data_IF_779468051025
#
_entry.id   IF_779468051025
#
_cell.length_a   1.000
_cell.length_b   1.000
_cell.length_c   1.000
_cell.angle_alpha   90.00
_cell.angle_beta   90.00
_cell.angle_gamma   90.00
#
_symmetry.space_group_name_H-M   'P 1'
#
loop_
_entity.id
_entity.type
_entity.pdbx_description
1 polymer ?
#
# COMPACT_ATOMS: atom_id res chain seq x y z
N UNK A 1 -0.85 13.26 9.67
CA UNK A 1 -1.03 11.66 10.20
C UNK A 1 -1.93 10.71 9.30
N UNK A 2 -1.73 9.64 8.95
CA UNK A 2 -2.17 8.76 8.27
C UNK A 2 -2.30 7.49 8.88
N UNK A 3 -3.16 7.17 9.03
CA UNK A 3 -3.89 5.57 10.22
C UNK A 3 -4.85 4.90 8.51
N UNK A 4 -4.79 3.59 8.88
CA UNK A 4 -4.85 2.74 8.24
C UNK A 4 -5.39 1.19 8.40
N UNK A 5 -6.18 0.57 8.45
CA UNK A 5 -6.16 -0.92 9.53
C UNK A 5 -6.20 -2.00 8.52
N UNK A 6 -5.11 -2.80 8.68
CA UNK A 6 -4.91 -4.23 7.78
C UNK A 6 -4.92 -5.36 9.20
N UNK A 7 -5.39 -6.48 8.39
CA UNK A 7 -5.60 -7.61 9.11
C UNK A 7 -3.68 -8.25 9.74
N UNK A 8 -3.74 -8.62 10.92
CA UNK A 8 -2.83 -9.74 10.95
C UNK A 8 -2.78 -10.94 9.89
N UNK A 9 -1.58 -11.78 9.86
CA UNK A 9 -1.55 -12.69 8.65
C UNK A 9 -2.47 -13.68 9.74
N UNK A 10 -2.52 -14.61 8.80
CA UNK A 10 -3.21 -16.08 9.41
C UNK A 10 -2.71 -16.16 10.62
N UNK A 11 -1.46 -16.89 10.61
CA UNK A 11 -0.45 -17.52 11.61
C UNK A 11 -0.63 -16.88 12.34
N UNK A 12 -0.96 -15.28 12.55
CA UNK A 12 -1.07 -14.71 13.83
C UNK A 12 -2.40 -14.48 14.48
N UNK A 13 -2.98 -14.87 13.27
CA UNK A 13 -4.81 -15.33 14.25
C UNK A 13 -5.15 -16.51 14.65
N UNK A 14 -4.20 -17.32 13.84
CA UNK A 14 -4.36 -18.73 14.20
C UNK A 14 -3.52 -18.87 16.34
N UNK A 15 -2.37 -17.91 16.16
CA UNK A 15 -1.90 -17.61 17.52
C UNK A 15 -2.86 -16.61 18.39
N UNK A 16 -3.57 -15.81 18.23
CA UNK A 16 -4.43 -15.18 19.35
C UNK A 16 -5.69 -15.60 19.47
N UNK A 17 -6.05 -16.38 18.57
CA UNK A 17 -7.66 -16.48 18.83
C UNK A 17 -7.65 -18.24 18.83
N UNK A 18 -8.86 -18.54 19.44
CA UNK A 18 -9.26 -20.12 19.40
C UNK A 18 -9.82 -20.81 18.06
N UNK A 19 -9.18 -21.85 17.89
CA UNK A 19 -8.99 -22.35 16.35
C UNK A 19 -10.86 -21.97 15.97
N UNK A 20 -11.61 -22.76 16.62
CA UNK A 20 -13.01 -22.66 16.30
C UNK A 20 -13.82 -21.45 16.45
N UNK A 21 -12.73 -19.90 16.94
CA UNK A 21 -13.51 -18.52 17.00
C UNK A 21 -12.75 -17.85 15.70
N UNK A 22 -11.53 -18.71 15.06
CA UNK A 22 -10.98 -17.97 13.83
C UNK A 22 -11.78 -17.03 12.85
N UNK A 23 -12.94 -18.08 12.23
CA UNK A 23 -13.92 -17.17 11.58
C UNK A 23 -15.14 -17.61 11.51
N UNK A 24 -16.29 -16.92 10.90
CA UNK A 24 -16.24 -15.58 10.73
C UNK A 24 -15.69 -14.42 11.85
N UNK A 25 -15.61 -13.31 11.24
CA UNK A 25 -14.91 -12.08 12.27
C UNK A 25 -16.68 -11.68 12.63
N UNK A 26 -17.92 -11.47 12.00
CA UNK A 26 -19.50 -11.39 12.31
C UNK A 26 -19.98 -12.07 13.60
N UNK A 27 -20.34 -11.32 14.60
CA UNK A 27 -20.71 -11.90 15.59
C UNK A 27 -19.77 -12.46 16.50
N UNK A 28 -18.68 -12.07 16.08
CA UNK A 28 -17.46 -13.09 16.79
C UNK A 28 -16.66 -12.09 18.24
N UNK A 29 -16.59 -12.69 19.22
CA UNK A 29 -16.40 -11.31 20.47
C UNK A 29 -14.50 -11.64 20.85
N UNK A 30 -13.96 -12.86 20.22
CA UNK A 30 -12.36 -12.68 20.14
C UNK A 30 -12.23 -11.57 19.07
N UNK A 31 -12.87 -11.84 18.02
CA UNK A 31 -12.37 -10.53 16.76
C UNK A 31 -12.72 -9.17 17.39
N UNK A 32 -13.51 -9.11 17.95
CA UNK A 32 -14.23 -7.76 18.55
C UNK A 32 -13.05 -7.31 20.04
N UNK A 33 -12.89 -8.54 20.78
CA UNK A 33 -11.87 -8.23 21.56
C UNK A 33 -10.60 -7.61 21.01
N UNK A 34 -10.10 -8.39 20.04
CA UNK A 34 -8.69 -7.89 19.30
C UNK A 34 -8.80 -7.41 18.44
N UNK A 35 -10.04 -6.17 17.92
CA UNK A 35 -10.36 -4.93 17.16
C UNK A 35 -10.01 -3.83 18.32
N UNK A 36 -9.69 -4.07 19.52
CA UNK A 36 -9.49 -3.04 20.20
C UNK A 36 -11.32 -2.58 20.45
N UNK A 37 -12.30 -3.26 21.25
CA UNK A 37 -13.75 -3.14 21.77
C UNK A 37 -13.78 -1.86 22.42
N UNK A 38 -14.73 -0.53 21.91
CA UNK A 38 -14.83 0.83 22.52
C UNK A 38 -15.22 0.82 23.62
N UNK A 39 -14.75 2.07 24.15
CA UNK A 39 -15.23 1.68 25.98
C UNK A 39 -16.51 2.34 25.81
N UNK A 40 -16.94 3.00 25.18
CA UNK A 40 -17.83 3.71 25.17
C UNK A 40 -18.96 3.73 23.68
N UNK A 41 -20.36 3.49 24.11
CA UNK A 41 -21.00 3.14 23.00
C UNK A 41 -21.45 4.47 22.54
N UNK A 42 -21.86 4.53 20.49
CA UNK A 42 -21.41 5.95 20.03
C UNK A 42 -20.55 6.35 19.70
N UNK A 43 -19.37 5.92 19.77
CA UNK A 43 -18.29 7.02 18.92
C UNK A 43 -17.74 6.69 17.59
N UNK A 44 -17.24 7.18 16.64
CA UNK A 44 -16.89 7.07 15.11
C UNK A 44 -15.82 5.94 14.99
N UNK A 45 -15.51 5.41 15.95
CA UNK A 45 -14.56 4.47 16.15
C UNK A 45 -15.27 3.00 16.47
N UNK A 46 -16.09 3.07 16.89
CA UNK A 46 -16.98 1.73 17.69
C UNK A 46 -16.90 0.28 16.90
N UNK A 47 -16.42 0.50 16.09
CA UNK A 47 -15.90 -1.13 15.12
C UNK A 47 -14.87 -1.10 14.57
N UNK A 48 -13.50 -1.35 14.55
CA UNK A 48 -12.62 -1.22 13.65
C UNK A 48 -12.56 -2.70 12.90
N UNK A 49 -13.28 -3.18 13.18
CA UNK A 49 -13.20 -4.72 12.02
C UNK A 49 -14.71 -3.89 11.20
N UNK A 50 -15.49 -3.72 11.55
CA UNK A 50 -16.43 -3.08 10.41
C UNK A 50 -15.86 -1.89 9.97
N UNK A 51 -15.01 -1.00 10.15
CA UNK A 51 -14.42 -0.39 9.74
C UNK A 51 -13.18 -1.01 8.60
N UNK A 52 -12.74 -1.98 8.62
CA UNK A 52 -11.88 -2.76 7.71
C UNK A 52 -12.58 -3.19 6.77
N UNK A 53 -13.58 -4.06 7.03
CA UNK A 53 -14.38 -4.24 6.27
C UNK A 53 -15.33 -2.96 5.36
N UNK A 54 -15.84 -2.37 5.66
CA UNK A 54 -15.77 -1.22 4.64
C UNK A 54 -14.65 -0.54 3.66
N UNK A 55 -13.55 -0.68 4.32
CA UNK A 55 -12.71 -0.55 3.44
C UNK A 55 -11.56 -1.19 2.28
N UNK A 56 -12.14 -2.56 3.08
CA UNK A 56 -12.06 -3.77 1.64
C UNK A 56 -13.06 -3.20 0.80
N UNK A 57 -14.72 -3.14 1.19
CA UNK A 57 -15.45 -3.27 0.14
C UNK A 57 -15.55 -1.69 -0.44
N UNK A 58 -15.08 -0.69 -0.22
CA UNK A 58 -14.27 0.34 -0.81
C UNK A 58 -14.04 0.19 -1.97
N UNK A 59 -12.61 -0.69 -2.10
CA UNK A 59 -11.72 -0.82 -3.15
C UNK A 59 -11.95 -2.45 -3.93
N UNK A 60 -12.91 -3.05 -2.96
CA UNK A 60 -12.92 -4.74 -3.83
C UNK A 60 -14.19 -4.69 -4.33
N UNK A 61 -15.69 -3.68 -3.68
CA UNK A 61 -16.76 -3.78 -3.93
C UNK A 61 -17.46 -4.79 -3.40
N UNK A 62 -16.89 -6.07 -2.68
CA UNK A 62 -17.45 -7.30 -1.59
C UNK A 62 -16.43 -7.18 -0.75
N UNK A 63 -16.98 -7.87 0.52
CA UNK A 63 -16.01 -8.29 1.68
C UNK A 63 -15.83 -9.61 1.19
N UNK A 64 -14.67 -10.45 1.30
CA UNK A 64 -14.07 -11.61 0.79
C UNK A 64 -14.97 -12.78 2.16
N UNK A 65 -15.81 -13.50 1.67
CA UNK A 65 -16.19 -14.93 2.79
C UNK A 65 -15.03 -15.94 3.16
N UNK A 66 -14.19 -16.21 2.49
CA UNK A 66 -12.49 -16.39 3.03
C UNK A 66 -11.66 -15.91 3.99
N UNK A 67 -11.26 -16.47 5.12
CA UNK A 67 -10.44 -15.68 6.15
C UNK A 67 -8.99 -14.86 5.08
N UNK A 68 -8.32 -16.49 4.38
CA UNK A 68 -7.27 -15.55 3.36
C UNK A 68 -7.79 -14.67 2.43
N UNK A 69 -8.70 -15.08 1.69
CA UNK A 69 -9.25 -13.45 1.03
C UNK A 69 -9.06 -12.39 1.90
N UNK A 70 -9.94 -12.19 3.05
CA UNK A 70 -10.14 -10.99 3.49
C UNK A 70 -9.03 -10.30 4.66
N UNK A 71 -8.07 -11.47 4.85
CA UNK A 71 -6.40 -10.95 5.51
C UNK A 71 -5.69 -10.52 4.02
N UNK A 72 -5.89 -10.71 2.92
CA UNK A 72 -5.36 -10.37 1.47
C UNK A 72 -5.79 -9.12 1.39
N UNK A 73 -7.39 -9.11 1.20
CA UNK A 73 -7.52 -7.87 0.47
C UNK A 73 -7.58 -6.42 1.91
N UNK A 74 -7.95 -7.21 3.05
CA UNK A 74 -7.36 -6.14 4.18
C UNK A 74 -5.91 -5.55 4.21
N UNK A 75 -4.97 -6.02 3.98
CA UNK A 75 -3.47 -5.75 3.89
C UNK A 75 -3.46 -4.97 2.54
N UNK A 76 -4.01 -5.22 1.36
CA UNK A 76 -3.85 -4.27 0.23
C UNK A 76 -4.47 -3.00 0.24
N UNK A 77 -5.56 -2.92 1.00
CA UNK A 77 -6.47 -2.32 1.25
C UNK A 77 -5.74 -1.03 2.23
N UNK A 78 -5.16 -1.65 2.83
CA UNK A 78 -3.85 -0.92 4.03
C UNK A 78 -2.40 -0.02 3.24
N UNK A 79 -2.46 -0.71 2.60
CA UNK A 79 -0.79 -0.79 1.78
C UNK A 79 -1.51 0.49 0.77
N UNK A 80 -1.91 0.31 -0.34
CA UNK A 80 -2.36 0.98 -0.79
C UNK A 80 -2.80 2.85 -0.32
N UNK A 81 -4.27 2.67 0.62
CA UNK A 81 -4.22 4.09 1.88
C UNK A 81 -2.83 4.83 1.80
N UNK A 82 -1.89 4.01 2.81
CA UNK A 82 -0.53 4.17 3.43
C UNK A 82 0.19 5.06 1.88
N UNK A 83 0.35 4.07 1.02
CA UNK A 83 1.07 4.33 -0.12
C UNK A 83 1.03 5.48 -0.84
N UNK A 84 -0.32 6.13 -1.14
CA UNK A 84 -0.96 7.01 -1.67
C UNK A 84 -0.70 8.18 -0.79
N UNK A 85 -0.92 8.28 0.36
CA UNK A 85 -0.62 9.42 1.89
C UNK A 85 1.02 9.57 1.34
N UNK A 86 1.84 8.64 1.65
CA UNK A 86 3.52 8.63 1.47
C UNK A 86 3.43 9.29 -0.03
N UNK A 87 3.69 8.46 -0.75
CA UNK A 87 4.06 9.56 -2.05
C UNK A 87 3.27 10.64 -2.38
N UNK A 88 1.80 10.81 -2.48
CA UNK A 88 1.67 12.01 -2.21
C UNK A 88 2.30 13.28 -1.85
N UNK A 89 2.46 13.03 -0.03
CA UNK A 89 3.65 13.89 0.26
C UNK A 89 4.71 13.73 -0.02
N UNK A 90 6.01 13.13 -1.03
CA UNK A 90 6.83 13.06 -1.35
C UNK A 90 6.89 13.85 -2.50
N UNK A 91 5.88 14.08 -3.55
CA UNK A 91 5.37 14.44 -4.53
C UNK A 91 5.31 16.02 -4.72
N UNK A 92 5.35 16.41 -3.56
CA UNK A 92 4.61 17.74 -3.30
C UNK A 92 5.38 18.46 -2.00
N UNK A 93 6.95 18.11 -2.44
CA UNK A 93 8.14 18.23 -0.94
C UNK A 93 8.27 19.73 -1.15
N UNK A 94 8.00 20.43 -1.74
CA UNK A 94 8.02 21.77 -1.97
C UNK A 94 6.82 22.48 -0.42
N UNK A 95 5.82 21.85 -0.56
CA UNK A 95 4.77 22.36 0.37
C UNK A 95 4.50 21.71 2.04
N UNK A 96 5.18 20.50 1.47
CA UNK A 96 5.03 19.16 2.39
C UNK A 96 6.37 18.49 2.91
N UNK A 97 6.58 19.13 4.07
CA UNK A 97 7.78 18.32 4.60
C UNK A 97 7.70 17.10 5.43
N UNK A 98 6.85 16.29 5.07
CA UNK A 98 6.32 15.09 5.38
C UNK A 98 5.40 14.79 6.23
N UNK A 99 5.50 12.93 6.27
CA UNK A 99 4.10 12.38 6.94
C UNK A 99 4.43 11.76 8.05
N UNK A 100 3.61 11.51 9.16
CA UNK A 100 3.55 10.58 10.13
C UNK A 100 2.17 9.59 9.75
N UNK A 101 2.97 8.66 9.32
CA UNK A 101 1.83 7.22 9.18
C UNK A 101 1.99 6.10 10.94
N UNK A 102 0.92 5.95 10.76
CA UNK A 102 0.26 5.35 12.32
C UNK A 102 0.04 3.67 11.80
N UNK A 103 0.56 3.00 12.46
CA UNK A 103 1.48 3.51 13.13
C UNK A 103 2.83 1.77 12.75
N UNK A 104 4.06 1.68 13.41
CA UNK A 104 5.26 0.65 12.95
C UNK A 104 4.66 -1.05 13.50
N UNK A 105 4.70 -0.83 15.13
CA UNK A 105 4.07 -2.33 15.46
C UNK A 105 3.25 -2.13 16.54
N UNK A 106 2.52 -3.55 16.87
CA UNK A 106 1.26 -3.51 17.82
C UNK A 106 2.01 -4.02 18.88
N UNK A 107 1.55 -3.13 19.86
CA UNK A 107 2.10 -3.60 21.68
C UNK A 107 1.39 -4.91 22.13
N UNK A 108 0.44 -5.26 21.60
CA UNK A 108 -0.07 -6.49 21.71
C UNK A 108 -1.13 -7.21 21.07
N UNK A 109 -1.52 -8.32 20.85
CA UNK A 109 -2.41 -9.09 20.05
C UNK A 109 -3.34 -8.16 19.70
N UNK A 110 -3.45 -7.69 18.75
CA UNK A 110 -4.76 -6.74 18.06
C UNK A 110 -4.69 -7.16 16.55
N UNK A 111 -5.70 -6.50 16.21
CA UNK A 111 -5.87 -6.06 15.07
C UNK A 111 -6.27 -4.82 14.58
N UNK A 112 -4.93 -4.18 14.01
CA UNK A 112 -5.05 -2.37 13.63
C UNK A 112 -4.32 -2.01 12.59
N UNK A 113 -4.15 -0.76 12.77
CA UNK A 113 -3.42 0.30 11.68
C UNK A 113 -2.01 -0.49 11.44
N UNK A 114 -1.21 -1.00 13.07
CA UNK A 114 0.30 -1.49 12.52
C UNK A 114 0.69 -2.23 11.30
N UNK A 115 1.96 -1.78 11.01
CA UNK A 115 2.19 -2.78 9.77
C UNK A 115 3.10 -3.77 9.78
N UNK A 116 3.56 -3.59 11.17
CA UNK A 116 3.89 -5.13 11.33
C UNK A 116 3.07 -5.14 12.83
N UNK A 117 2.40 -6.84 13.10
CA UNK A 117 2.15 -6.91 14.30
C UNK A 117 2.67 -7.36 15.55
N UNK A 118 1.75 -7.73 16.44
CA UNK A 118 2.16 -7.99 17.96
C UNK A 118 3.40 -9.20 17.86
N UNK A 119 3.17 -10.36 16.90
CA UNK A 119 4.33 -11.61 17.12
C UNK A 119 5.29 -11.12 16.09
N UNK A 120 5.48 -9.78 15.45
CA UNK A 120 6.75 -9.27 14.65
C UNK A 120 6.44 -10.09 13.61
N UNK A 121 5.21 -10.18 12.62
CA UNK A 121 5.00 -10.70 11.35
C UNK A 121 4.68 -9.46 10.63
N UNK A 122 5.09 -9.23 8.83
CA UNK A 122 4.80 -7.72 8.82
C UNK A 122 3.95 -8.08 7.89
N UNK A 123 2.98 -7.25 7.60
CA UNK A 123 1.95 -6.96 6.67
C UNK A 123 2.43 -6.39 5.32
N UNK A 124 1.80 -6.74 4.38
CA UNK A 124 2.07 -6.28 3.21
C UNK A 124 2.09 -4.41 3.01
N UNK A 125 1.51 -3.77 3.84
CA UNK A 125 2.16 -2.58 3.84
C UNK A 125 3.53 -2.14 4.48
N UNK A 126 4.12 -2.99 5.01
CA UNK A 126 5.53 -3.01 5.65
C UNK A 126 6.30 -2.92 4.22
N UNK A 127 6.00 -3.83 3.57
CA UNK A 127 7.10 -3.82 2.49
C UNK A 127 7.08 -2.37 1.04
N UNK A 128 5.65 -2.27 1.12
CA UNK A 128 5.27 -1.07 0.36
C UNK A 128 6.01 -0.05 0.84
N UNK A 129 6.08 0.29 1.75
CA UNK A 129 6.28 1.84 2.73
C UNK A 129 7.80 1.34 2.72
N UNK A 130 8.62 0.24 3.01
CA UNK A 130 10.14 0.26 2.85
C UNK A 130 10.56 0.68 1.20
N UNK A 131 9.19 0.11 0.60
CA UNK A 131 10.04 0.41 -1.05
C UNK A 131 9.77 1.89 -1.65
N UNK A 132 8.87 2.92 -0.98
CA UNK A 132 8.06 4.04 -1.72
C UNK A 132 9.16 5.05 -0.31
N UNK A 133 9.91 4.53 0.57
CA UNK A 133 10.37 5.14 1.61
C UNK A 133 11.97 5.42 0.98
N UNK A 134 12.65 5.15 0.46
CA UNK A 134 13.71 4.94 -0.33
C UNK A 134 14.36 6.34 -1.15
N UNK A 135 15.32 6.64 -0.55
CA UNK A 135 15.84 8.01 -0.99
C UNK A 135 15.47 8.62 -2.47
N UNK A 136 15.74 7.51 -3.30
CA UNK A 136 15.24 7.79 -5.11
C UNK A 136 13.71 6.60 -5.09
N UNK A 137 12.59 7.76 -5.40
CA UNK A 137 11.66 7.04 -5.85
C UNK A 137 11.00 7.47 -7.24
N UNK A 138 10.38 6.63 -7.87
CA UNK A 138 9.33 6.84 -8.89
C UNK A 138 8.10 6.43 -8.75
N UNK A 139 6.95 7.53 -8.90
CA UNK A 139 5.66 7.72 -8.31
C UNK A 139 4.86 8.10 -9.92
N UNK A 140 4.09 7.47 -9.70
CA UNK A 140 2.44 8.05 -10.21
C UNK A 140 1.98 8.88 -9.53
N UNK A 141 1.13 10.01 -10.00
CA UNK A 141 0.35 10.66 -9.33
C UNK A 141 -1.42 10.62 -10.04
N UNK A 142 -2.28 11.32 -8.95
CA UNK A 142 -3.93 11.68 -9.83
C UNK A 142 -3.66 12.11 -10.82
N UNK A 143 -4.68 11.32 -11.96
CA UNK A 143 -4.99 11.86 -13.25
C UNK A 143 -5.62 13.43 -13.15
N UNK A 144 -5.10 13.69 -14.59
CA UNK A 144 -5.33 15.23 -14.55
C UNK A 144 -5.72 15.34 -15.94
N UNK A 145 -6.91 15.59 -16.57
CA UNK A 145 -6.99 15.64 -18.11
C UNK A 145 -6.37 14.35 -19.02
N UNK A 146 -7.18 13.14 -18.10
CA UNK A 146 -7.00 11.59 -18.68
C UNK A 146 -5.80 11.43 -18.76
N UNK A 147 -4.69 11.73 -18.02
CA UNK A 147 -2.91 11.60 -17.97
C UNK A 147 -2.81 11.82 -16.36
N UNK A 148 -1.92 10.51 -15.99
CA UNK A 148 -1.61 10.47 -14.89
C UNK A 148 -0.03 11.16 -14.77
N UNK A 149 0.65 12.18 -14.08
CA UNK A 149 1.79 12.94 -13.78
C UNK A 149 2.72 11.68 -13.54
N UNK A 150 4.25 11.85 -14.32
CA UNK A 150 5.08 10.73 -13.33
C UNK A 150 6.36 11.63 -13.05
N UNK A 151 6.30 11.08 -11.62
CA UNK A 151 7.59 12.03 -11.12
C UNK A 151 8.77 11.20 -10.49
N UNK A 152 10.06 11.73 -10.64
CA UNK A 152 10.58 11.30 -9.65
C UNK A 152 11.25 12.31 -8.89
N UNK A 153 11.64 11.09 -7.30
CA UNK A 153 12.10 12.40 -6.28
C UNK A 153 13.52 11.30 -5.78
N UNK A 154 14.12 13.05 -5.01
CA UNK A 154 15.61 12.02 -4.58
C UNK A 154 15.51 12.92 -3.01
N UNK A 155 15.48 12.15 -2.17
CA UNK A 155 15.79 12.73 -1.20
C UNK A 155 17.00 12.64 -0.64
N UNK A 156 18.28 12.10 -1.42
CA UNK A 156 19.49 12.38 -1.11
C UNK A 156 20.38 13.41 -1.29
N UNK A 157 21.34 13.63 -0.90
CA UNK A 157 22.35 14.80 -0.60
C UNK A 157 23.26 14.95 -2.08
N UNK A 158 23.27 13.80 -3.14
CA UNK A 158 23.65 13.84 -4.18
C UNK A 158 22.77 13.63 -5.29
N UNK A 159 22.87 14.54 -6.41
CA UNK A 159 22.41 14.35 -7.52
C UNK A 159 22.63 12.93 -8.33
N UNK A 160 21.30 11.90 -8.87
CA UNK A 160 21.77 10.55 -9.57
C UNK A 160 20.73 10.39 -10.59
N UNK A 161 21.58 10.19 -11.57
CA UNK A 161 20.79 9.21 -13.01
C UNK A 161 20.07 8.51 -12.96
N UNK A 162 18.75 8.26 -13.07
CA UNK A 162 18.26 6.88 -13.53
C UNK A 162 17.51 6.81 -14.63
N UNK A 163 17.34 6.01 -15.40
CA UNK A 163 16.64 5.53 -16.50
C UNK A 163 15.33 4.50 -16.04
N UNK A 164 14.16 5.58 -15.59
CA UNK A 164 13.28 4.87 -15.50
C UNK A 164 12.18 4.73 -16.55
N UNK A 165 10.95 3.65 -16.02
CA UNK A 165 10.09 3.22 -17.11
C UNK A 165 8.92 2.78 -16.69
N UNK A 166 7.60 3.41 -17.15
CA UNK A 166 6.35 2.66 -16.58
C UNK A 166 5.49 1.82 -17.65
N UNK A 167 5.32 0.83 -17.29
CA UNK A 167 4.39 0.14 -18.09
C UNK A 167 2.83 -0.60 -17.84
N UNK A 168 2.69 -0.78 -18.87
CA UNK A 168 1.07 -1.22 -18.13
C UNK A 168 0.32 -2.12 -18.82
N UNK A 169 -0.18 -3.27 -18.53
CA UNK A 169 -0.26 -4.67 -19.37
C UNK A 169 0.77 -5.40 -20.73
N UNK A 170 1.85 -5.35 -20.08
CA UNK A 170 3.07 -5.42 -21.02
C UNK A 170 4.08 -4.70 -22.02
N UNK A 171 2.85 -3.23 -21.94
CA UNK A 171 3.42 -1.84 -22.95
C UNK A 171 3.74 -1.25 -21.94
N UNK A 172 5.32 -0.85 -22.73
CA UNK A 172 5.99 0.70 -22.02
C UNK A 172 4.90 1.85 -22.24
N UNK A 173 4.46 2.28 -21.48
CA UNK A 173 3.92 3.84 -21.76
C UNK A 173 4.55 4.99 -21.30
N UNK A 174 5.68 4.63 -20.51
CA UNK A 174 7.06 5.47 -20.78
C UNK A 174 8.40 5.04 -20.15
N UNK A 175 9.41 5.63 -21.08
CA UNK A 175 10.87 5.41 -21.05
C UNK A 175 11.53 6.69 -20.75
N UNK A 176 12.57 7.39 -19.94
CA UNK A 176 12.84 8.74 -19.59
C UNK A 176 14.21 7.94 -18.88
N UNK A 177 15.34 8.89 -19.07
CA UNK A 177 16.88 8.87 -18.95
C UNK A 177 16.45 10.46 -18.09
N UNK A 178 16.93 10.64 -16.58
CA UNK A 178 16.83 11.59 -16.28
C UNK A 178 18.16 11.80 -15.03
N UNK A 179 18.95 13.13 -14.79
CA UNK A 179 19.76 13.10 -13.56
C UNK A 179 18.48 14.38 -12.73
N UNK A 180 18.67 13.34 -11.98
CA UNK A 180 17.40 13.96 -10.21
C UNK A 180 18.67 15.08 -9.17
N UNK A 181 18.05 16.13 -9.14
CA UNK A 181 19.04 16.88 -7.99
C UNK A 181 18.74 16.12 -6.96
N UNK A 182 19.99 16.82 -5.90
CA UNK A 182 20.24 16.20 -4.68
C UNK A 182 18.65 17.25 -3.83
N UNK A 183 18.08 16.27 -2.85
CA UNK A 183 16.42 16.78 -2.46
C UNK A 183 16.00 17.49 -3.28
N UNK A 184 15.67 16.52 -4.52
CA UNK A 184 14.71 17.35 -5.19
C UNK A 184 13.74 16.49 -6.02
N UNK A 185 13.20 16.89 -6.97
CA UNK A 185 12.33 16.21 -7.70
C UNK A 185 12.16 16.46 -9.50
N UNK A 186 11.62 15.66 -10.42
CA UNK A 186 11.78 15.94 -11.59
C UNK A 186 10.58 15.20 -12.49
N UNK A 187 9.62 16.04 -12.86
CA UNK A 187 8.75 15.14 -13.83
C UNK A 187 9.09 14.75 -15.01
N UNK A 188 8.87 13.29 -14.73
CA UNK A 188 9.68 12.35 -16.44
C UNK A 188 8.42 12.83 -17.26
N UNK A 189 7.31 13.02 -17.03
CA UNK A 189 6.51 13.00 -18.15
C UNK A 189 5.23 12.22 -17.37
N UNK A 190 4.17 11.82 -18.72
CA UNK A 190 3.35 11.62 -18.34
C UNK A 190 2.16 10.26 -19.03
N UNK A 191 1.30 9.58 -18.10
CA UNK A 191 0.89 8.58 -18.73
C UNK A 191 -0.90 8.27 -19.15
N UNK A 192 -1.49 7.83 -20.18
CA UNK A 192 -2.46 7.50 -19.71
C UNK A 192 -2.99 7.09 -18.67
N UNK A 193 -4.58 7.61 -18.20
CA UNK A 193 -4.93 7.03 -16.88
C UNK A 193 -6.17 6.21 -17.65
N UNK A 194 -5.79 4.64 -17.00
CA UNK A 194 -6.76 3.72 -17.29
C UNK A 194 -8.15 4.00 -16.99
N UNK A 195 -8.97 3.12 -18.25
CA UNK A 195 -10.37 3.25 -18.60
C UNK A 195 -10.99 2.09 -17.71
N UNK A 196 -9.85 0.98 -17.16
CA UNK A 196 -10.45 -0.41 -16.61
C UNK A 196 -9.45 -0.35 -15.15
N UNK A 197 -9.82 -1.06 -14.07
CA UNK A 197 -8.78 -1.01 -12.71
C UNK A 197 -7.94 -1.45 -13.72
N UNK A 198 -6.10 -0.93 -13.25
CA UNK A 198 -5.75 -1.20 -13.83
C UNK A 198 -3.91 -1.01 -12.97
N UNK A 199 -2.96 -1.80 -13.18
CA UNK A 199 -1.86 -2.29 -12.42
C UNK A 199 -0.67 -1.29 -13.56
N UNK A 200 -0.20 -0.55 -12.94
CA UNK A 200 0.97 -0.08 -13.12
C UNK A 200 2.41 -0.52 -12.85
N UNK A 201 3.14 -0.60 -13.63
CA UNK A 201 4.50 -1.40 -13.32
C UNK A 201 5.52 -0.42 -13.14
N UNK A 202 6.47 0.23 -12.73
CA UNK A 202 7.10 1.84 -12.78
C UNK A 202 9.02 1.00 -11.89
N UNK A 203 9.65 0.96 -12.98
CA UNK A 203 10.94 0.38 -12.40
C UNK A 203 12.11 1.31 -12.78
N UNK A 204 13.08 1.43 -12.16
CA UNK A 204 14.48 2.72 -12.64
C UNK A 204 15.86 1.32 -12.29
N UNK A 205 16.36 2.20 -13.25
CA UNK A 205 17.88 1.29 -13.14
C UNK A 205 19.14 2.30 -13.26
N UNK A 206 20.56 2.51 -13.30
CA UNK A 206 21.18 3.51 -13.45
C UNK A 206 22.10 3.56 -12.29
N UNK A 207 22.72 4.74 -11.26
CA UNK A 207 23.10 4.46 -10.23
C UNK A 207 22.38 4.15 -9.07
N UNK A 208 21.36 4.08 -8.97
CA UNK A 208 20.70 3.47 -8.45
C UNK A 208 19.30 2.80 -8.47
N UNK A 209 18.81 1.47 -8.07
CA UNK A 209 17.56 0.60 -9.38
C UNK A 209 16.48 0.73 -8.04
N UNK A 210 15.14 0.77 -8.38
CA UNK A 210 14.15 -0.05 -7.59
C UNK A 210 12.57 -0.09 -8.81
N UNK A 211 11.65 -0.35 -7.90
CA UNK A 211 10.33 -0.87 -8.47
C UNK A 211 9.78 -0.30 -7.54
N UNK A 212 7.60 0.02 -8.02
CA UNK A 212 7.23 0.81 -7.78
C UNK A 212 5.69 0.06 -8.36
N UNK A 213 4.70 0.25 -8.09
CA UNK A 213 3.71 0.44 -8.70
C UNK A 213 2.68 1.07 -8.82
N UNK A 214 1.56 1.38 -9.43
CA UNK A 214 -0.07 2.24 -9.34
C UNK A 214 -0.60 1.18 -9.74
N UNK A 215 -1.54 1.81 -8.76
CA UNK A 215 -3.48 0.74 -8.85
C UNK A 215 -4.19 1.71 -9.34
N UNK A 216 -4.45 1.84 -10.10
CA UNK A 216 -5.58 2.95 -11.09
C UNK A 216 -6.62 2.45 -11.49
N UNK A 217 -7.82 3.48 -11.89
CA UNK A 217 -8.94 2.88 -12.71
C UNK A 217 -10.01 3.37 -12.08
N UNK A 218 -11.51 2.69 -12.38
CA UNK A 218 -12.60 2.71 -11.68
C UNK A 218 -12.41 1.45 -11.30
N UNK A 219 -13.15 1.64 -9.41
CA UNK A 219 -13.04 0.90 -8.52
C UNK A 219 -14.91 -0.14 -8.69
N UNK A 220 -14.99 -1.21 -8.68
CA UNK A 220 -13.93 -1.81 -7.50
C UNK A 220 -12.96 -2.63 -8.55
N UNK A 221 -11.86 -2.89 -8.01
CA UNK A 221 -10.96 -3.87 -8.27
C UNK A 221 -11.05 -5.17 -7.86
N UNK A 222 -10.44 -6.14 -8.80
CA UNK A 222 -10.44 -8.06 -8.70
C UNK A 222 -9.61 -8.48 -7.70
N UNK A 223 -9.98 -9.17 -6.79
CA UNK A 223 -8.95 -9.50 -5.41
C UNK A 223 -7.72 -10.04 -6.31
N UNK A 224 -8.20 -11.05 -7.56
CA UNK A 224 -7.39 -12.30 -7.61
C UNK A 224 -6.20 -10.85 -8.62
N UNK A 225 -7.00 -10.32 -9.64
CA UNK A 225 -5.49 -8.86 -10.20
C UNK A 225 -4.96 -8.86 -9.66
N UNK A 226 -5.33 -8.02 -8.05
CA UNK A 226 -4.36 -7.21 -7.13
C UNK A 226 -3.35 -8.45 -6.43
N UNK A 227 -3.93 -9.83 -6.51
CA UNK A 227 -2.88 -10.76 -5.75
C UNK A 227 -2.09 -11.02 -6.93
N UNK A 228 -1.86 -11.29 -8.10
CA UNK A 228 -1.33 -11.42 -9.14
C UNK A 228 -0.12 -10.07 -9.45
N UNK A 229 -0.68 -9.32 -9.48
CA UNK A 229 0.13 -7.41 -9.60
C UNK A 229 1.01 -7.68 -8.32
N UNK A 230 0.39 -7.85 -6.90
CA UNK A 230 0.94 -7.67 -5.85
C UNK A 230 2.52 -9.33 -5.80
N UNK A 231 1.97 -10.41 -6.73
CA UNK A 231 2.67 -11.47 -6.25
C UNK A 231 4.42 -11.25 -7.62
N UNK A 232 4.18 -10.41 -8.92
CA UNK A 232 4.94 -10.17 -9.86
C UNK A 232 5.73 -9.10 -9.04
N UNK A 233 5.77 -8.35 -8.41
CA UNK A 233 6.21 -7.06 -7.16
C UNK A 233 7.34 -7.84 -6.37
N UNK A 234 6.24 -8.84 -5.48
CA UNK A 234 7.69 -9.46 -4.51
C UNK A 234 8.44 -10.49 -5.22
N UNK A 235 8.36 -11.34 -6.75
CA UNK A 235 9.55 -11.98 -6.88
C UNK A 235 10.66 -11.24 -7.26
N UNK A 236 10.97 -10.27 -7.77
CA UNK A 236 11.77 -9.29 -7.48
C UNK A 236 12.75 -9.03 -6.75
N UNK A 237 12.11 -8.44 -5.74
CA UNK A 237 12.87 -8.61 -4.16
C UNK A 237 13.53 -9.60 -3.75
N UNK A 238 12.81 -11.05 -3.43
CA UNK A 238 14.01 -12.29 -3.94
C UNK A 238 15.23 -12.52 -5.01
N UNK A 239 15.58 -11.96 -5.71
CA UNK A 239 16.67 -12.08 -6.62
C UNK A 239 17.84 -11.37 -6.17
N UNK A 240 17.57 -10.69 -5.65
CA UNK A 240 19.05 -9.85 -5.03
C UNK A 240 19.25 -9.99 -3.96
N UNK A 241 20.35 -11.27 -3.57
CA UNK A 241 21.26 -11.35 -2.42
C UNK A 241 22.23 -11.06 -2.42
#
# INVERSE_FOLDING_TARGET
EAGYHGCPNRTSLERMMNPDKLWPWQDNEEWLTHAVRPMEEGTAYNFRITLMANQIKILFGTVPEELDDFVFASQVSQAEALKFFIERFRMDSERRSGILWWNLRDGWPQISDAVVDYYGARKRAYAVIKRIQQDVCVMIGEAVDDLHPVVAVNDSQKPVTIRASVCRDGECLLEKERQLPANGSVNLGRVPAATEPAFYEISWQGEVSGENHYLAGPRPFDVATCRDGYAAISREVGSAR
#
